data_IF_145477904146
#
_entry.id   IF_145477904146
#
_cell.length_a   1.000
_cell.length_b   1.000
_cell.length_c   1.000
_cell.angle_alpha   90.00
_cell.angle_beta   90.00
_cell.angle_gamma   90.00
#
_symmetry.space_group_name_H-M   'P 1'
#
loop_
_entity.id
_entity.type
_entity.pdbx_description
1 polymer ?
#
# COMPACT_ATOMS: atom_id res chain seq x y z
N UNK A 1 -50.77 -12.59 -46.38
CA UNK A 1 -50.26 -13.68 -45.53
C UNK A 1 -49.10 -14.24 -46.19
N UNK A 2 -47.69 -14.33 -45.58
CA UNK A 2 -46.49 -14.40 -45.95
C UNK A 2 -45.78 -14.48 -47.23
N UNK A 3 -44.56 -13.65 -47.58
CA UNK A 3 -43.41 -13.08 -47.40
C UNK A 3 -42.59 -14.69 -47.05
N UNK A 4 -41.05 -15.05 -47.11
CA UNK A 4 -40.20 -16.14 -47.22
C UNK A 4 -40.01 -15.91 -49.22
N UNK A 5 -38.44 -15.65 -49.29
CA UNK A 5 -37.41 -15.33 -48.46
C UNK A 5 -36.07 -15.27 -49.85
N UNK A 6 -35.89 -13.75 -50.34
CA UNK A 6 -34.60 -13.23 -51.00
C UNK A 6 -32.95 -13.15 -50.14
N UNK A 7 -32.50 -14.53 -49.60
CA UNK A 7 -31.03 -14.03 -49.07
C UNK A 7 -30.37 -14.69 -49.31
N UNK A 8 -29.35 -13.98 -50.03
CA UNK A 8 -27.99 -14.23 -50.04
C UNK A 8 -26.65 -13.05 -50.95
N UNK A 9 -26.11 -12.75 -49.83
CA UNK A 9 -25.02 -11.90 -50.06
C UNK A 9 -24.88 -10.58 -50.12
N UNK A 10 -25.02 -9.60 -48.98
CA UNK A 10 -24.25 -8.19 -48.78
C UNK A 10 -22.89 -8.81 -48.39
N UNK A 11 -21.91 -7.81 -49.25
CA UNK A 11 -20.42 -8.04 -48.65
C UNK A 11 -20.37 -7.48 -47.61
N UNK A 12 -18.84 -8.02 -46.48
CA UNK A 12 -19.20 -7.97 -45.26
C UNK A 12 -18.87 -6.29 -44.82
N UNK A 13 -19.28 -5.65 -44.22
CA UNK A 13 -19.02 -4.11 -43.43
C UNK A 13 -17.38 -4.95 -42.86
N UNK A 14 -16.86 -3.81 -43.84
CA UNK A 14 -15.63 -3.10 -43.27
C UNK A 14 -14.62 -3.06 -42.07
N UNK A 15 -13.95 -4.23 -42.37
CA UNK A 15 -12.69 -4.32 -41.29
C UNK A 15 -12.19 -2.95 -41.61
N UNK A 16 -12.19 -2.29 -40.59
CA UNK A 16 -11.56 -0.75 -40.27
C UNK A 16 -10.45 -1.30 -40.96
N UNK A 17 -8.99 -0.49 -41.91
CA UNK A 17 -7.99 -0.91 -42.44
C UNK A 17 -6.73 -0.08 -42.57
N UNK A 18 -7.56 1.18 -41.04
CA UNK A 18 -6.49 2.23 -40.70
C UNK A 18 -6.11 1.73 -39.20
N UNK A 19 -4.84 1.62 -39.03
CA UNK A 19 -4.55 1.84 -37.33
C UNK A 19 -4.31 3.20 -36.98
N UNK A 20 -5.60 3.14 -35.74
CA UNK A 20 -5.85 4.20 -34.77
C UNK A 20 -4.55 4.59 -34.17
N UNK A 21 -4.39 5.81 -35.17
CA UNK A 21 -3.34 6.92 -34.79
C UNK A 21 -4.13 7.72 -34.12
N UNK A 22 -3.63 7.71 -32.82
CA UNK A 22 -4.28 8.96 -31.79
C UNK A 22 -4.00 10.24 -31.98
N UNK A 23 -4.24 11.70 -31.94
CA UNK A 23 -3.81 12.80 -32.60
C UNK A 23 -3.11 13.02 -31.69
N UNK A 24 -1.63 13.40 -31.93
CA UNK A 24 -0.39 14.11 -30.95
C UNK A 24 -0.15 12.99 -29.93
N UNK A 25 0.02 11.60 -30.14
CA UNK A 25 0.37 10.76 -29.09
C UNK A 25 1.66 11.26 -28.66
N UNK A 26 2.77 12.19 -29.27
CA UNK A 26 4.30 12.44 -28.41
C UNK A 26 4.00 13.76 -27.17
N UNK A 27 2.76 14.48 -27.35
CA UNK A 27 2.67 15.33 -26.26
C UNK A 27 1.52 14.80 -25.34
N UNK A 28 0.40 13.43 -26.01
CA UNK A 28 -0.32 12.51 -24.52
C UNK A 28 0.56 12.26 -23.92
N UNK A 29 1.93 11.40 -24.28
CA UNK A 29 2.81 10.66 -23.77
C UNK A 29 3.45 11.99 -22.72
N UNK A 30 3.83 13.12 -23.29
CA UNK A 30 4.57 13.79 -22.47
C UNK A 30 3.67 14.59 -21.04
N UNK A 31 2.56 14.56 -21.28
CA UNK A 31 1.37 14.67 -20.16
C UNK A 31 1.39 13.94 -19.27
N UNK A 32 1.08 13.03 -19.70
CA UNK A 32 1.11 11.46 -18.75
C UNK A 32 1.95 11.70 -17.81
N UNK A 33 3.67 11.49 -18.49
CA UNK A 33 5.22 11.54 -17.85
C UNK A 33 5.06 12.88 -16.69
N UNK A 34 4.67 13.70 -17.38
CA UNK A 34 4.86 14.78 -16.26
C UNK A 34 3.48 14.50 -15.18
N UNK A 35 2.25 14.33 -15.58
CA UNK A 35 1.43 14.09 -14.33
C UNK A 35 2.30 12.52 -13.43
N UNK A 36 2.32 11.83 -13.90
CA UNK A 36 3.09 11.10 -13.12
C UNK A 36 3.83 11.24 -11.96
N UNK A 37 5.15 12.16 -12.23
CA UNK A 37 5.96 13.08 -11.30
C UNK A 37 5.62 13.58 -10.59
N UNK A 38 4.48 14.67 -10.90
CA UNK A 38 3.68 15.39 -9.99
C UNK A 38 2.91 14.65 -8.92
N UNK A 39 2.46 13.61 -9.28
CA UNK A 39 1.81 12.33 -8.45
C UNK A 39 3.18 11.95 -7.75
N UNK A 40 4.35 11.87 -8.06
CA UNK A 40 5.05 11.03 -7.53
C UNK A 40 5.86 11.98 -6.33
N UNK A 41 5.88 13.55 -6.91
CA UNK A 41 6.37 14.57 -5.95
C UNK A 41 5.95 14.67 -4.40
N UNK A 42 4.65 15.18 -5.11
CA UNK A 42 3.19 15.21 -3.87
C UNK A 42 3.11 14.34 -2.83
N UNK A 43 3.09 12.87 -3.26
CA UNK A 43 3.56 11.57 -2.57
C UNK A 43 4.85 12.03 -1.54
N UNK A 44 5.77 12.04 -2.35
CA UNK A 44 7.36 12.08 -2.14
C UNK A 44 7.23 13.12 -0.76
N UNK A 45 6.87 14.03 -0.84
CA UNK A 45 7.04 15.39 0.16
C UNK A 45 6.16 14.79 1.14
N UNK A 46 4.90 14.23 1.81
CA UNK A 46 4.03 13.66 2.76
C UNK A 46 4.94 12.38 3.17
N UNK A 47 5.31 11.49 2.08
CA UNK A 47 6.14 10.26 2.78
C UNK A 47 6.89 9.95 3.18
N UNK A 48 8.08 11.21 3.13
CA UNK A 48 9.69 11.75 3.13
C UNK A 48 9.51 11.33 5.04
N UNK A 49 9.00 12.51 5.71
CA UNK A 49 8.85 12.38 6.79
C UNK A 49 8.77 10.94 7.65
N UNK A 50 7.59 10.22 7.19
CA UNK A 50 7.21 9.29 8.29
C UNK A 50 8.25 7.99 7.75
N UNK A 51 8.80 8.08 6.53
CA UNK A 51 10.16 7.04 5.91
C UNK A 51 11.38 7.00 6.68
N UNK A 52 11.45 8.56 6.87
CA UNK A 52 12.48 9.04 8.00
C UNK A 52 12.76 8.03 9.53
N UNK A 53 11.11 8.27 9.96
CA UNK A 53 10.63 7.63 11.37
C UNK A 53 10.97 6.20 11.30
N UNK A 54 10.69 5.32 10.29
CA UNK A 54 10.72 4.04 9.89
C UNK A 54 11.69 3.60 9.77
N UNK A 55 12.76 4.25 9.18
CA UNK A 55 14.34 3.94 9.12
C UNK A 55 15.03 3.76 10.20
N UNK A 56 14.36 4.00 11.28
CA UNK A 56 15.31 3.98 12.80
C UNK A 56 15.09 2.32 13.44
N UNK A 57 13.83 2.53 12.69
CA UNK A 57 12.91 0.85 13.28
C UNK A 57 14.06 -0.42 13.59
N UNK A 58 14.68 -0.90 12.71
CA UNK A 58 15.46 -2.13 12.97
C UNK A 58 16.51 -1.87 13.89
N UNK A 59 16.94 -0.77 13.87
CA UNK A 59 18.09 -0.55 14.87
C UNK A 59 17.65 -0.27 16.36
N UNK A 60 16.00 -0.19 16.77
CA UNK A 60 15.37 0.18 18.02
C UNK A 60 15.60 -1.05 19.01
N UNK A 61 16.65 -0.97 20.01
CA UNK A 61 17.40 -1.93 21.37
C UNK A 61 16.17 -2.50 21.82
N UNK A 62 14.88 -2.27 21.76
CA UNK A 62 13.40 -2.61 22.48
C UNK A 62 13.28 -4.17 21.91
N UNK A 63 14.05 -4.37 20.79
CA UNK A 63 13.63 -5.34 19.95
C UNK A 63 14.54 -6.47 20.56
N UNK A 64 15.72 -6.10 21.21
CA UNK A 64 16.60 -7.27 21.66
C UNK A 64 16.24 -7.07 23.74
N UNK A 65 15.85 -6.56 24.04
CA UNK A 65 15.33 -6.73 25.81
C UNK A 65 15.08 -8.02 26.15
N UNK A 66 15.19 -8.57 27.25
CA UNK A 66 15.21 -10.06 27.57
C UNK A 66 14.44 -9.09 28.82
N UNK A 67 13.04 -9.95 29.41
CA UNK A 67 13.13 -9.63 30.91
C UNK A 67 14.24 -9.58 31.95
N UNK A 68 14.48 -8.79 33.04
CA UNK A 68 14.43 -9.27 33.67
C UNK A 68 14.11 -9.77 34.72
N UNK A 69 15.02 -10.91 34.74
CA UNK A 69 14.80 -12.18 35.70
C UNK A 69 14.52 -11.91 37.40
N UNK A 70 14.75 -10.24 37.98
CA UNK A 70 14.53 -10.36 39.44
C UNK A 70 13.14 -9.49 39.32
N UNK A 71 12.23 -9.26 38.12
CA UNK A 71 11.33 -8.67 38.36
C UNK A 71 9.80 -9.58 38.15
N UNK A 72 10.28 -10.64 38.07
CA UNK A 72 9.43 -11.83 38.26
C UNK A 72 7.95 -11.54 37.22
N UNK A 73 6.84 -12.89 36.84
CA UNK A 73 6.18 -12.96 36.68
C UNK A 73 4.86 -11.40 36.44
N UNK A 74 5.33 -10.67 36.66
CA UNK A 74 4.22 -9.17 36.80
C UNK A 74 3.59 -9.27 35.61
N UNK A 75 2.11 -9.17 35.69
CA UNK A 75 1.44 -9.55 34.37
C UNK A 75 1.62 -8.18 33.61
N UNK A 76 1.99 -8.57 31.89
CA UNK A 76 2.30 -7.42 31.21
C UNK A 76 0.94 -7.37 30.89
N UNK A 77 0.33 -6.31 31.44
CA UNK A 77 -1.40 -5.70 31.23
C UNK A 77 -0.94 -4.43 30.60
N UNK A 78 -1.17 -4.11 29.20
CA UNK A 78 -1.20 -3.00 28.35
C UNK A 78 0.44 -2.47 28.27
N UNK A 79 0.84 -3.37 26.98
CA UNK A 79 1.76 -2.71 26.58
C UNK A 79 1.22 -1.87 25.93
N UNK A 80 1.90 -0.13 25.55
CA UNK A 80 1.26 1.07 25.06
C UNK A 80 1.98 1.08 23.68
N UNK A 81 1.44 1.36 22.65
CA UNK A 81 2.71 2.03 21.40
C UNK A 81 3.90 2.34 21.33
N UNK A 82 4.45 2.36 20.73
CA UNK A 82 5.88 2.42 21.16
C UNK A 82 6.09 4.70 20.29
N UNK A 83 6.59 5.32 20.99
CA UNK A 83 6.97 6.77 20.13
C UNK A 83 6.97 6.80 18.82
N UNK A 84 7.60 5.54 17.92
CA UNK A 84 7.74 5.69 16.78
C UNK A 84 6.13 5.41 15.86
N UNK A 85 5.88 4.93 16.06
CA UNK A 85 4.53 4.20 15.69
C UNK A 85 3.03 5.06 15.99
N UNK A 86 3.56 5.92 17.58
CA UNK A 86 2.48 7.22 17.35
C UNK A 86 2.78 8.17 16.82
N UNK A 87 4.17 8.52 16.18
CA UNK A 87 4.17 9.47 15.49
C UNK A 87 4.05 9.29 14.00
N UNK A 88 4.06 8.08 13.31
CA UNK A 88 3.90 7.51 12.28
C UNK A 88 2.59 8.20 11.92
N UNK A 89 1.09 7.63 12.61
CA UNK A 89 0.04 7.63 12.78
C UNK A 89 0.11 8.80 12.93
N UNK A 90 0.61 10.58 13.70
CA UNK A 90 0.61 11.47 13.93
C UNK A 90 0.95 12.35 12.13
N UNK A 91 2.03 11.94 11.91
CA UNK A 91 2.39 12.47 10.47
C UNK A 91 0.84 11.60 9.40
N UNK A 92 0.56 10.52 9.20
CA UNK A 92 -0.44 10.47 8.53
C UNK A 92 -1.91 10.81 8.91
N UNK A 93 -2.14 11.02 9.98
CA UNK A 93 -3.17 11.68 9.97
C UNK A 93 -3.08 13.22 9.73
N UNK A 94 -2.05 13.95 10.25
CA UNK A 94 -1.90 15.55 9.77
C UNK A 94 -2.24 15.46 8.52
N UNK A 95 -2.20 15.16 7.86
CA UNK A 95 -2.44 15.21 6.04
C UNK A 95 -4.05 15.65 5.81
N UNK A 96 -5.11 14.86 6.89
CA UNK A 96 -6.25 15.33 6.07
C UNK A 96 -6.72 16.83 6.88
N UNK A 97 -6.51 17.51 7.22
CA UNK A 97 -6.29 18.52 7.51
C UNK A 97 -5.84 19.29 6.53
N UNK A 98 -4.64 19.18 5.97
CA UNK A 98 -4.04 19.56 4.78
C UNK A 98 -4.44 19.40 3.52
N UNK A 99 -5.24 18.11 3.04
CA UNK A 99 -6.01 18.15 1.89
C UNK A 99 -7.39 19.10 2.19
N UNK A 100 -8.02 18.95 3.19
CA UNK A 100 -9.66 19.70 2.97
C UNK A 100 -9.42 21.31 2.64
N UNK A 101 -9.00 21.93 2.62
CA UNK A 101 -8.86 23.37 2.05
C UNK A 101 -8.80 23.42 0.57
N UNK A 102 -8.06 22.44 -0.19
CA UNK A 102 -7.35 22.23 -1.16
C UNK A 102 -8.81 21.66 -1.74
N UNK A 103 -9.30 20.67 -1.40
CA UNK A 103 -10.21 19.94 -2.06
C UNK A 103 -11.71 20.83 -1.76
N UNK A 104 -11.59 22.26 -1.38
CA UNK A 104 -12.79 22.98 -1.19
C UNK A 104 -12.51 24.06 -3.01
N UNK A 105 -11.53 23.96 -3.47
CA UNK A 105 -10.76 24.30 -4.32
C UNK A 105 -11.55 24.65 -5.66
N UNK A 106 -11.46 25.38 -6.26
CA UNK A 106 -11.87 25.68 -7.87
C UNK A 106 -11.29 24.60 -8.93
N UNK A 107 -9.78 23.68 -8.11
CA UNK A 107 -8.94 23.03 -8.84
C UNK A 107 -9.22 21.44 -8.96
N UNK A 108 -10.28 21.30 -8.05
CA UNK A 108 -10.61 20.10 -7.39
C UNK A 108 -10.74 19.26 -8.48
N UNK A 109 -11.13 19.59 -9.50
CA UNK A 109 -11.72 18.25 -10.81
C UNK A 109 -10.70 18.25 -11.70
N UNK A 110 -9.81 18.97 -11.70
CA UNK A 110 -8.29 19.06 -12.99
C UNK A 110 -7.40 18.11 -11.86
N UNK A 111 -7.55 18.17 -10.35
CA UNK A 111 -6.44 17.93 -9.29
C UNK A 111 -7.02 16.26 -9.68
N UNK A 112 -8.05 16.02 -9.45
CA UNK A 112 -8.65 14.64 -9.49
C UNK A 112 -8.63 13.75 -10.51
N UNK A 113 -8.99 14.36 -11.62
CA UNK A 113 -7.87 14.09 -12.57
C UNK A 113 -7.10 13.82 -12.77
N UNK A 114 -6.00 14.67 -12.48
CA UNK A 114 -4.72 14.02 -12.29
C UNK A 114 -4.15 13.17 -11.60
N UNK A 115 -4.94 12.98 -10.36
CA UNK A 115 -4.54 12.16 -9.16
C UNK A 115 -5.07 10.36 -9.76
N UNK A 116 -6.00 10.53 -10.53
CA UNK A 116 -6.30 8.78 -10.68
C UNK A 116 -5.14 8.39 -10.92
N UNK A 117 -5.02 7.13 -10.81
CA UNK A 117 -3.78 5.94 -10.50
C UNK A 117 -2.59 6.15 -9.49
N UNK A 118 -2.46 7.49 -8.75
CA UNK A 118 -2.05 7.95 -8.08
C UNK A 118 -1.43 6.51 -7.11
N UNK A 119 -2.25 5.75 -6.99
CA UNK A 119 -1.62 4.67 -5.81
C UNK A 119 -1.18 3.57 -6.38
N UNK A 120 -1.25 3.06 -7.91
CA UNK A 120 -0.31 2.14 -8.39
C UNK A 120 1.22 2.84 -9.28
N UNK A 121 0.98 4.31 -8.83
CA UNK A 121 1.86 5.18 -9.38
C UNK A 121 3.18 5.21 -8.69
N UNK A 122 2.27 5.53 -6.66
CA UNK A 122 3.07 5.92 -5.71
C UNK A 122 3.23 4.62 -5.03
N UNK A 123 2.97 3.70 -5.00
CA UNK A 123 2.30 2.78 -3.88
C UNK A 123 3.23 1.33 -4.22
N UNK A 124 2.85 1.07 -5.86
CA UNK A 124 2.60 -0.14 -6.20
C UNK A 124 4.26 -0.80 -5.90
N UNK A 125 5.25 0.25 -5.92
CA UNK A 125 6.80 -0.27 -5.80
C UNK A 125 6.88 -0.15 -4.17
N UNK A 126 6.51 -0.35 -3.76
CA UNK A 126 6.66 -0.55 -1.89
C UNK A 126 6.12 -2.06 -1.30
N UNK A 127 4.77 -2.14 -2.07
CA UNK A 127 4.54 -3.53 -2.05
C UNK A 127 4.91 -4.38 -3.10
N UNK A 128 5.75 -3.95 -4.14
CA UNK A 128 6.29 -5.06 -4.86
C UNK A 128 7.84 -5.66 -3.87
N UNK A 129 8.39 -4.78 -3.14
CA UNK A 129 9.50 -4.99 -2.52
C UNK A 129 8.98 -5.50 -1.64
N UNK A 130 7.85 -5.37 -0.30
CA UNK A 130 7.44 -5.95 0.46
C UNK A 130 7.37 -7.67 -0.19
N UNK A 131 6.73 -7.76 -1.20
CA UNK A 131 5.89 -9.12 -1.76
C UNK A 131 7.40 -10.01 -1.69
N UNK A 132 8.69 -9.27 -2.64
CA UNK A 132 9.56 -10.05 -2.45
C UNK A 132 10.29 -10.20 -1.25
N UNK A 133 10.23 -9.62 -0.82
CA UNK A 133 10.68 -9.38 1.03
C UNK A 133 10.12 -11.05 1.73
N UNK A 134 8.76 -11.23 1.67
CA UNK A 134 8.02 -12.35 2.03
C UNK A 134 7.67 -13.27 0.71
N UNK A 135 7.97 -13.24 -0.15
CA UNK A 135 7.75 -14.58 -1.59
C UNK A 135 6.82 -14.39 -1.16
N UNK A 136 5.88 -13.43 -1.12
CA UNK A 136 3.97 -13.28 -1.64
C UNK A 136 3.74 -14.02 -3.14
N UNK A 137 3.07 -15.32 -3.11
CA UNK A 137 2.19 -15.05 -4.40
C UNK A 137 1.55 -14.26 -5.35
N UNK A 138 1.45 -14.22 -6.54
CA UNK A 138 0.63 -12.53 -7.05
C UNK A 138 -0.69 -12.84 -6.22
N UNK A 139 -1.68 -13.46 -6.11
CA UNK A 139 -2.97 -13.56 -5.69
C UNK A 139 -2.88 -13.11 -3.91
N UNK A 140 -1.36 -13.17 -3.35
CA UNK A 140 -1.59 -12.74 -1.59
C UNK A 140 -1.13 -11.60 -1.70
N UNK A 141 -0.44 -11.10 -2.56
CA UNK A 141 0.34 -9.79 -2.65
C UNK A 141 -0.98 -8.43 -3.12
N UNK A 142 -2.31 -9.09 -4.30
CA UNK A 142 -3.40 -8.28 -4.52
C UNK A 142 -3.56 -8.14 -3.74
N UNK A 143 -3.96 -9.29 -2.76
CA UNK A 143 -4.98 -9.07 -1.82
C UNK A 143 -4.28 -8.52 -0.58
N UNK A 144 -3.10 -8.14 -0.42
CA UNK A 144 -2.53 -6.87 0.54
C UNK A 144 -2.24 -5.96 0.46
N UNK A 145 -2.58 -5.37 -1.14
CA UNK A 145 -2.83 -3.68 -1.48
C UNK A 145 -4.29 -3.64 -1.70
N UNK A 146 -5.11 -4.22 -1.95
CA UNK A 146 -6.42 -4.29 -1.55
C UNK A 146 -7.08 -3.30 -0.71
N UNK A 147 -6.12 -3.22 1.00
CA UNK A 147 -6.29 -2.58 1.79
C UNK A 147 -7.80 -1.47 2.35
N UNK A 148 -7.00 -0.63 0.78
CA UNK A 148 -7.73 1.00 0.67
C UNK A 148 -8.17 0.54 -0.96
N UNK A 149 -8.98 -0.04 -1.35
CA UNK A 149 -9.71 -0.14 -2.47
C UNK A 149 -11.37 -0.44 -2.44
N UNK A 150 -11.94 0.56 -2.74
CA UNK A 150 -13.44 0.13 -3.62
C UNK A 150 -13.58 -1.03 -4.87
N UNK A 151 -13.84 -1.91 -4.39
CA UNK A 151 -14.04 -3.13 -5.20
C UNK A 151 -14.70 -2.13 -6.61
N UNK A 152 -14.12 -2.24 -7.57
CA UNK A 152 -14.19 -1.59 -8.92
C UNK A 152 -15.49 -1.26 -9.44
N UNK A 153 -16.04 0.28 -9.08
CA UNK A 153 -17.36 0.29 -9.74
C UNK A 153 -16.89 0.67 -10.95
N UNK A 154 -17.35 -0.15 -12.16
CA UNK A 154 -17.38 0.78 -13.13
C UNK A 154 -17.85 1.48 -13.55
N UNK A 155 -17.20 2.93 -14.23
CA UNK A 155 -17.66 3.89 -14.15
C UNK A 155 -18.85 4.04 -15.31
N UNK A 156 -19.90 4.35 -14.89
CA UNK A 156 -21.14 4.98 -15.33
C UNK A 156 -22.02 5.89 -14.67
N UNK A 157 -21.45 7.05 -15.93
CA UNK A 157 -21.65 8.57 -15.39
C UNK A 157 -21.55 8.80 -14.34
N UNK A 158 -20.05 9.01 -13.84
CA UNK A 158 -19.73 9.52 -12.44
C UNK A 158 -20.18 10.41 -12.37
N UNK A 159 -20.92 11.44 -11.53
CA UNK A 159 -20.92 12.88 -11.12
C UNK A 159 -19.51 13.37 -10.92
N UNK A 160 -19.38 14.92 -10.79
CA UNK A 160 -17.88 15.79 -10.61
C UNK A 160 -17.68 14.95 -9.25
N UNK A 161 -15.92 14.77 -9.07
CA UNK A 161 -15.48 14.31 -8.30
C UNK A 161 -15.83 15.07 -6.94
N UNK A 162 -16.08 14.40 -5.52
CA UNK A 162 -16.29 15.08 -4.53
C UNK A 162 -15.10 15.32 -3.82
N UNK A 163 -15.28 16.56 -2.83
CA UNK A 163 -13.90 16.87 -2.11
C UNK A 163 -13.45 15.23 -1.09
N UNK A 164 -14.63 14.60 -0.54
CA UNK A 164 -13.92 13.38 0.26
C UNK A 164 -13.44 12.40 -0.62
N UNK A 165 -13.93 12.22 -1.99
CA UNK A 165 -13.28 11.27 -3.34
C UNK A 165 -11.62 11.38 -2.88
N UNK A 166 -11.90 13.11 -3.42
CA UNK A 166 -9.81 13.37 -3.15
C UNK A 166 -8.99 13.35 -2.24
N UNK A 167 -9.92 13.61 -1.36
CA UNK A 167 -9.05 13.53 0.31
C UNK A 167 -9.18 11.78 0.25
N UNK A 168 -9.69 10.93 0.36
CA UNK A 168 -10.16 9.73 0.53
C UNK A 168 -8.70 8.98 0.01
N UNK A 169 -8.76 9.16 -1.68
CA UNK A 169 -7.79 8.46 -2.58
C UNK A 169 -6.16 9.06 -2.20
N UNK A 170 -5.89 10.24 -1.74
CA UNK A 170 -4.53 10.81 -1.22
C UNK A 170 -4.16 9.99 0.38
N UNK A 171 -5.17 9.73 1.21
CA UNK A 171 -5.10 9.48 2.58
C UNK A 171 -5.08 7.64 2.09
N UNK A 172 -5.53 7.32 1.83
CA UNK A 172 -5.26 5.74 1.13
C UNK A 172 -3.74 5.29 0.58
N UNK A 173 -3.41 6.45 -0.41
CA UNK A 173 -2.46 5.83 -1.49
C UNK A 173 -0.97 6.11 -0.07
N UNK A 174 -1.26 7.19 0.81
CA UNK A 174 0.32 7.41 1.96
C UNK A 174 -0.31 6.77 2.88
N UNK A 175 -1.28 5.90 3.55
CA UNK A 175 -1.57 4.92 4.16
C UNK A 175 -0.85 3.70 3.84
N UNK A 176 -1.53 3.18 2.55
CA UNK A 176 -0.99 1.75 1.67
C UNK A 176 0.25 2.12 1.69
N UNK A 177 1.03 2.89 1.60
CA UNK A 177 2.85 2.77 1.14
C UNK A 177 3.10 3.16 2.90
N UNK A 178 2.69 3.86 3.55
CA UNK A 178 3.36 3.54 4.90
C UNK A 178 3.57 2.46 5.79
N UNK A 179 1.71 1.11 5.79
CA UNK A 179 1.69 0.17 5.68
C UNK A 179 3.04 -1.01 5.04
N UNK A 180 3.29 -0.55 3.48
CA UNK A 180 3.91 -1.70 3.00
C UNK A 180 5.81 -0.99 3.44
N UNK A 181 6.07 0.07 3.57
CA UNK A 181 7.41 0.66 4.15
C UNK A 181 7.21 0.04 5.79
N UNK A 182 6.71 0.11 6.43
CA UNK A 182 6.30 -0.26 7.74
C UNK A 182 6.60 -1.75 8.10
N UNK A 183 6.20 -2.82 6.93
CA UNK A 183 5.90 -4.30 7.32
C UNK A 183 7.80 -4.45 6.40
N UNK A 184 7.87 -3.84 5.88
CA UNK A 184 9.45 -3.67 5.55
C UNK A 184 10.53 -3.28 6.58
N UNK A 185 10.17 -2.59 7.45
CA UNK A 185 11.29 -2.12 7.97
C UNK A 185 11.19 -3.41 9.08
N UNK A 186 10.15 -3.69 9.41
CA UNK A 186 9.78 -5.21 10.12
C UNK A 186 10.56 -5.94 9.92
N UNK A 187 10.65 -6.46 8.55
CA UNK A 187 11.52 -7.29 7.97
C UNK A 187 12.56 -7.33 8.50
N UNK A 188 13.24 -6.14 8.73
CA UNK A 188 14.44 -5.24 8.47
C UNK A 188 15.16 -5.81 9.99
N UNK A 189 14.49 -6.18 11.17
CA UNK A 189 14.39 -6.23 12.69
C UNK A 189 15.33 -7.96 12.41
N UNK A 190 16.96 -6.98 12.72
CA UNK A 190 17.83 -8.20 12.65
C UNK A 190 17.39 -9.42 14.12
N UNK A 191 17.08 -8.83 15.15
CA UNK A 191 16.97 -9.79 16.23
C UNK A 191 15.69 -9.43 16.99
N UNK A 192 14.58 -10.44 17.25
CA UNK A 192 13.29 -9.93 18.20
C UNK A 192 13.54 -11.12 19.29
N UNK A 193 13.20 -10.37 20.42
CA UNK A 193 12.93 -11.48 21.79
C UNK A 193 11.61 -11.14 21.54
N UNK A 194 10.57 -12.23 22.69
CA UNK A 194 10.01 -12.71 23.05
C UNK A 194 9.22 -11.22 23.82
N UNK A 195 9.16 -10.09 24.74
CA UNK A 195 9.08 -8.95 24.53
C UNK A 195 8.90 -7.99 23.44
N UNK A 196 9.61 -8.10 22.32
CA UNK A 196 9.79 -7.05 21.07
C UNK A 196 8.77 -8.00 20.19
N UNK A 197 8.59 -9.28 20.26
CA UNK A 197 7.46 -9.58 19.66
C UNK A 197 6.00 -9.24 20.34
N UNK A 198 5.70 -9.23 21.91
CA UNK A 198 4.54 -8.87 22.03
C UNK A 198 4.12 -7.31 21.86
N UNK A 199 5.92 -6.47 21.97
CA UNK A 199 5.64 -4.60 21.94
C UNK A 199 5.27 -4.97 20.37
N UNK A 200 6.08 -5.38 19.35
CA UNK A 200 5.50 -5.21 17.92
C UNK A 200 3.97 -5.41 17.73
N UNK A 201 3.60 -6.63 17.70
CA UNK A 201 2.21 -7.47 18.47
C UNK A 201 1.12 -5.73 18.83
N UNK A 202 1.54 -5.28 19.58
CA UNK A 202 0.68 -4.32 20.16
C UNK A 202 1.18 -2.37 19.27
N UNK A 203 2.20 -2.71 18.72
CA UNK A 203 2.12 -1.23 17.56
C UNK A 203 1.47 -1.64 16.73
N UNK A 204 1.46 -2.77 15.89
CA UNK A 204 1.05 -3.35 14.83
C UNK A 204 -0.46 -3.01 14.93
N UNK A 205 -1.40 -3.12 15.86
CA UNK A 205 -2.33 -3.73 16.86
C UNK A 205 -2.90 -1.87 16.88
N UNK A 206 -2.44 -1.21 17.18
CA UNK A 206 -2.32 0.23 17.19
C UNK A 206 -2.70 1.03 15.89
N UNK A 207 -1.56 0.73 15.38
CA UNK A 207 -1.46 1.07 13.73
C UNK A 207 -2.56 0.24 12.94
N UNK A 208 -3.56 -0.43 13.06
CA UNK A 208 -4.16 -0.87 11.93
C UNK A 208 -5.64 -0.74 12.79
N UNK A 209 -5.70 -0.36 14.04
CA UNK A 209 -6.44 0.87 14.43
C UNK A 209 -6.99 2.49 13.67
N UNK A 210 -5.73 2.85 13.43
CA UNK A 210 -5.32 3.72 12.20
C UNK A 210 -5.63 3.92 10.90
N UNK A 211 -5.08 2.83 10.51
CA UNK A 211 -5.85 2.60 9.08
C UNK A 211 -7.04 2.22 8.95
N UNK A 212 -8.07 1.51 9.86
CA UNK A 212 -9.02 1.40 9.59
C UNK A 212 -9.83 2.63 9.98
N UNK A 213 -9.44 3.78 10.95
CA UNK A 213 -10.57 5.06 10.86
C UNK A 213 -9.84 6.00 9.79
N UNK A 214 -8.90 5.51 9.17
CA UNK A 214 -9.36 5.96 7.46
C UNK A 214 -9.55 5.35 6.12
N UNK A 215 -10.34 4.70 6.91
CA UNK A 215 -10.99 3.43 5.63
C UNK A 215 -10.30 2.28 4.93
N UNK A 216 -9.15 1.56 5.53
CA UNK A 216 -8.90 0.67 5.57
C UNK A 216 -8.70 -0.50 6.20
N UNK A 217 -9.22 -1.65 5.00
CA UNK A 217 -9.28 -2.84 5.59
C UNK A 217 -8.70 -3.82 6.57
N UNK A 218 -9.06 -5.37 6.72
CA UNK A 218 -8.29 -6.02 7.14
C UNK A 218 -6.71 -6.50 6.26
N UNK A 219 -5.50 -6.64 7.01
CA UNK A 219 -4.76 -7.24 6.17
C UNK A 219 -4.30 -8.31 6.86
N UNK A 220 -3.95 -9.42 6.28
CA UNK A 220 -3.56 -10.34 6.58
C UNK A 220 -2.38 -10.49 7.56
N UNK A 221 -1.07 -10.00 6.77
CA UNK A 221 -0.05 -9.81 7.28
C UNK A 221 -0.17 -9.23 8.27
N UNK A 222 -0.33 -8.16 8.46
CA UNK A 222 -1.20 -7.30 10.14
C UNK A 222 -1.80 -8.70 10.71
N UNK A 223 -2.37 -8.97 10.57
CA UNK A 223 -3.33 -10.15 11.37
C UNK A 223 -2.30 -11.29 11.93
N UNK A 224 -1.44 -11.87 10.92
CA UNK A 224 -0.52 -13.21 10.86
C UNK A 224 1.08 -12.50 12.42
N UNK A 225 0.68 -11.79 12.03
CA UNK A 225 2.10 -10.84 12.69
C UNK A 225 1.47 -10.29 14.24
N UNK A 226 0.15 -9.79 14.07
CA UNK A 226 -0.49 -10.04 15.32
C UNK A 226 -0.67 -11.06 16.56
N UNK A 227 -1.22 -12.13 15.57
CA UNK A 227 -2.15 -13.13 16.57
C UNK A 227 -1.51 -14.78 16.31
N UNK A 228 -0.07 -14.44 15.57
CA UNK A 228 0.67 -15.54 15.12
C UNK A 228 1.88 -15.58 16.20
N UNK A 229 2.90 -16.45 16.56
CA UNK A 229 4.17 -16.03 17.12
C UNK A 229 4.84 -15.28 15.48
N UNK A 230 5.08 -14.18 16.08
CA UNK A 230 5.41 -12.78 15.44
C UNK A 230 6.92 -13.74 14.65
N UNK A 231 7.72 -13.82 15.66
CA UNK A 231 9.76 -14.49 15.71
C UNK A 231 9.18 -15.58 14.60
N UNK A 232 8.11 -17.11 14.72
CA UNK A 232 7.89 -17.97 14.04
C UNK A 232 7.86 -17.52 12.27
N UNK A 233 6.84 -16.70 12.32
CA UNK A 233 6.19 -16.49 10.88
C UNK A 233 7.69 -15.57 10.11
N UNK A 234 7.86 -14.82 10.62
CA UNK A 234 9.35 -14.14 10.31
C UNK A 234 10.65 -15.36 9.85
N UNK A 235 11.08 -15.92 10.92
CA UNK A 235 12.19 -16.89 10.88
C UNK A 235 11.79 -17.96 9.68
N UNK A 236 10.60 -18.45 9.77
CA UNK A 236 10.11 -19.32 8.76
C UNK A 236 10.12 -18.85 7.28
N UNK A 237 10.05 -17.29 7.09
CA UNK A 237 10.16 -16.75 5.60
C UNK A 237 11.53 -15.88 5.59
N UNK A 238 12.55 -16.29 6.67
CA UNK A 238 13.81 -15.67 6.47
C UNK A 238 14.42 -17.08 6.25
N UNK A 239 14.40 -18.27 6.80
CA UNK A 239 14.77 -19.87 6.38
C UNK A 239 14.71 -20.05 4.87
N UNK A 240 13.73 -19.17 4.29
CA UNK A 240 13.64 -20.09 3.14
C UNK A 240 13.80 -18.78 2.06
N UNK A 241 14.63 -17.96 2.71
CA UNK A 241 15.70 -17.31 2.25
C UNK A 241 17.01 -17.56 2.16
N UNK A 242 17.56 -18.37 2.91
CA UNK A 242 18.42 -18.89 3.13
C UNK A 242 18.87 -20.16 2.43
N UNK A 243 18.08 -21.00 2.42
CA UNK A 243 17.74 -21.83 1.69
C UNK A 243 17.82 -21.85 0.15
N UNK A 244 17.45 -20.55 -0.25
CA UNK A 244 16.91 -20.31 -2.04
C UNK A 244 18.54 -19.20 -2.42
N UNK A 245 18.90 -18.90 -1.57
CA UNK A 245 20.74 -17.62 -1.81
C UNK A 245 21.70 -19.29 -2.05
N UNK A 246 21.26 -20.23 -1.27
CA UNK A 246 22.39 -21.61 -1.51
C UNK A 246 21.95 -22.19 -2.49
N UNK A 247 20.94 -22.49 -3.00
CA UNK A 247 20.88 -23.42 -4.40
C UNK A 247 21.10 -22.20 -5.32
N UNK A 248 20.96 -21.20 -5.53
CA UNK A 248 21.31 -20.20 -6.32
C UNK A 248 23.09 -19.87 -6.39
N UNK A 249 23.49 -20.61 -5.56
CA UNK A 249 25.05 -20.24 -5.31
C UNK A 249 25.62 -21.79 -5.66
N UNK A 250 24.75 -22.61 -5.72
CA UNK A 250 25.39 -23.99 -6.31
C UNK A 250 25.21 -24.79 -7.27
N UNK A 251 24.29 -23.53 -7.80
CA UNK A 251 24.04 -24.10 -9.82
C UNK A 251 25.13 -22.41 -10.90
N UNK A 252 25.74 -22.16 -9.99
CA UNK A 252 26.82 -21.17 -10.81
C UNK A 252 28.34 -21.40 -10.92
#
# INVERSE_FOLDING_TARGET
MELLDNSTGLPDASTSRYPSTTLLDEAQRAVRSWTKEAQLLTYDTVFLPIARVLETLPANENWRKIPDAALGDLPTFSMLPQDYITMVADLLLSLLPQLEPFAESSSLENAFVASRGAQDVCVQGEWTRLGQILHLAPPELATCQRIFGSDGKAAATEPAPTETEFVDLWTAAVASGTLAAFLRTVCSISMLSEMGAQQLAADLGYFHNVLSAVGGEANFIVDDLRHGPTYDYLREKRSDRRLQMVQVADEG
#
